data_IF_617789622079
#
_entry.id   IF_617789622079
#
_cell.length_a   1.000
_cell.length_b   1.000
_cell.length_c   1.000
_cell.angle_alpha   90.00
_cell.angle_beta   90.00
_cell.angle_gamma   90.00
#
_symmetry.space_group_name_H-M   'P 1'
#
loop_
_entity.id
_entity.type
_entity.pdbx_description
1 polymer ?
#
# COMPACT_ATOMS: atom_id res chain seq x y z
N UNK A 1 33.89 13.77 1.68
CA UNK A 1 32.56 12.62 2.86
C UNK A 1 30.95 13.14 1.21
N UNK A 2 30.10 12.42 1.01
CA UNK A 2 29.36 12.54 -0.14
C UNK A 2 28.09 12.77 0.61
N UNK A 3 27.74 14.22 0.42
CA UNK A 3 25.97 14.70 0.64
C UNK A 3 24.78 14.00 0.10
N UNK A 4 23.86 13.73 0.80
CA UNK A 4 22.45 13.15 0.38
C UNK A 4 22.43 13.35 -1.27
N UNK A 5 22.13 14.27 -1.50
CA UNK A 5 21.93 14.82 -3.18
C UNK A 5 23.26 14.16 -4.15
N UNK A 6 24.34 14.17 -3.93
CA UNK A 6 25.59 13.08 -4.90
C UNK A 6 24.68 11.98 -4.60
N UNK A 7 24.21 10.94 -3.78
CA UNK A 7 23.70 9.84 -3.50
C UNK A 7 22.77 9.27 -4.12
N UNK A 8 21.69 10.34 -3.75
CA UNK A 8 20.29 10.16 -4.70
C UNK A 8 20.68 10.39 -6.80
N UNK A 9 21.50 11.28 -7.18
CA UNK A 9 22.15 11.27 -8.45
C UNK A 9 22.76 10.14 -8.69
N UNK A 10 23.69 9.18 -7.98
CA UNK A 10 24.53 8.11 -8.56
C UNK A 10 23.79 7.14 -8.68
N UNK A 11 22.63 6.89 -6.94
CA UNK A 11 21.90 5.97 -7.19
C UNK A 11 20.79 6.00 -8.64
N UNK A 12 20.00 7.36 -9.31
CA UNK A 12 19.80 7.52 -10.20
C UNK A 12 19.85 6.85 -11.63
N UNK A 13 21.16 7.84 -11.27
CA UNK A 13 22.20 6.87 -12.49
C UNK A 13 22.48 5.09 -12.58
N UNK A 14 22.35 4.70 -11.84
CA UNK A 14 22.29 3.50 -11.64
C UNK A 14 21.18 2.63 -11.79
N UNK A 15 20.07 3.12 -11.49
CA UNK A 15 18.52 2.48 -11.61
C UNK A 15 18.28 2.66 -13.15
N UNK A 16 18.68 4.25 -13.97
CA UNK A 16 18.33 4.08 -15.07
C UNK A 16 19.48 3.20 -16.42
N UNK A 17 20.68 2.52 -15.82
CA UNK A 17 21.56 1.93 -16.28
C UNK A 17 21.27 -0.05 -16.24
N UNK A 18 19.80 -0.23 -15.55
CA UNK A 18 19.66 -1.66 -15.39
C UNK A 18 18.68 -1.67 -15.89
N UNK A 19 18.11 -2.43 -17.32
CA UNK A 19 17.20 -2.64 -18.25
C UNK A 19 15.97 -3.33 -17.93
N UNK A 20 16.00 -4.03 -16.52
CA UNK A 20 14.74 -4.87 -16.00
C UNK A 20 13.54 -3.64 -15.25
N UNK A 21 14.68 -2.35 -14.46
CA UNK A 21 13.70 -1.88 -14.03
C UNK A 21 13.28 -0.71 -15.15
N UNK A 22 13.68 -0.43 -16.09
CA UNK A 22 13.26 0.34 -17.29
C UNK A 22 12.10 -0.06 -17.68
N UNK A 23 11.78 -1.40 -17.83
CA UNK A 23 10.58 -2.69 -18.36
C UNK A 23 9.36 -2.50 -17.10
N UNK A 24 9.75 -2.65 -15.64
CA UNK A 24 8.84 -2.93 -14.68
C UNK A 24 8.57 -2.04 -13.97
N UNK A 25 8.30 -0.62 -14.23
CA UNK A 25 8.02 0.58 -14.04
C UNK A 25 8.82 1.91 -14.15
N UNK A 26 9.88 1.99 -14.35
CA UNK A 26 10.29 2.87 -15.05
C UNK A 26 10.22 3.38 -16.54
N UNK A 27 9.47 2.85 -17.45
CA UNK A 27 8.63 3.04 -18.45
C UNK A 27 8.50 4.53 -18.96
N UNK A 28 8.18 5.04 -17.77
CA UNK A 28 7.18 6.43 -17.74
C UNK A 28 8.25 7.59 -17.81
N UNK A 29 8.81 7.77 -16.66
CA UNK A 29 9.96 8.95 -16.36
C UNK A 29 11.59 8.17 -16.62
N UNK A 30 12.02 7.09 -17.46
CA UNK A 30 13.05 6.36 -17.56
C UNK A 30 14.22 6.88 -16.31
N UNK A 31 14.07 6.91 -15.49
CA UNK A 31 14.54 7.65 -13.46
C UNK A 31 15.34 9.15 -14.26
N UNK A 32 14.80 9.45 -14.94
CA UNK A 32 14.93 11.27 -15.73
C UNK A 32 14.36 12.12 -14.83
N UNK A 33 14.72 12.68 -14.05
CA UNK A 33 14.50 14.36 -13.22
C UNK A 33 14.05 15.14 -14.40
N UNK A 34 13.03 15.98 -14.04
CA UNK A 34 12.38 17.50 -15.17
C UNK A 34 14.14 17.94 -14.34
N UNK A 35 14.58 19.45 -15.18
CA UNK A 35 15.43 20.17 -14.82
C UNK A 35 15.20 20.76 -13.45
N UNK A 36 16.14 21.42 -12.49
CA UNK A 36 15.92 21.77 -11.25
C UNK A 36 15.63 23.23 -11.91
N UNK A 37 15.09 23.68 -10.43
CA UNK A 37 14.42 25.15 -10.68
C UNK A 37 15.97 26.22 -10.63
N UNK A 38 15.38 27.46 -10.20
CA UNK A 38 16.31 28.47 -10.46
C UNK A 38 15.74 28.98 -8.82
N UNK A 39 16.56 29.56 -8.07
CA UNK A 39 16.51 29.84 -6.54
C UNK A 39 15.36 30.90 -6.95
N UNK A 40 15.86 31.87 -8.45
CA UNK A 40 14.85 32.46 -8.09
C UNK A 40 13.48 32.18 -8.14
N UNK A 41 12.74 30.89 -9.29
CA UNK A 41 11.49 30.25 -9.42
C UNK A 41 11.02 30.02 -7.82
N UNK A 42 11.96 29.13 -7.31
CA UNK A 42 11.74 28.51 -5.86
C UNK A 42 11.44 29.91 -4.59
N UNK A 43 12.04 30.91 -5.07
CA UNK A 43 11.75 31.73 -3.99
C UNK A 43 10.53 32.45 -4.18
N UNK A 44 10.20 32.86 -5.92
CA UNK A 44 8.85 33.39 -6.51
C UNK A 44 7.74 33.08 -6.15
N UNK A 45 7.60 31.55 -5.85
CA UNK A 45 6.53 30.47 -5.60
C UNK A 45 6.72 30.98 -3.94
N UNK A 46 7.51 30.60 -3.25
CA UNK A 46 7.43 30.55 -1.54
C UNK A 46 6.99 31.87 -1.04
N UNK A 47 6.98 33.19 -1.93
CA UNK A 47 6.49 34.36 -1.60
C UNK A 47 5.12 34.27 -2.32
N UNK A 48 4.55 34.11 -3.21
CA UNK A 48 3.43 33.82 -3.94
C UNK A 48 2.84 33.22 -3.47
N UNK A 49 2.69 32.16 -2.21
CA UNK A 49 2.33 31.24 -1.82
C UNK A 49 2.16 30.86 -0.06
N UNK A 50 3.42 32.39 -0.03
CA UNK A 50 3.30 32.72 1.92
C UNK A 50 3.73 31.38 2.55
N UNK A 51 4.75 30.92 1.70
CA UNK A 51 5.09 29.23 2.55
C UNK A 51 6.64 29.39 2.28
N UNK A 52 7.46 28.89 3.37
CA UNK A 52 8.56 28.42 2.75
C UNK A 52 8.99 26.79 3.26
N UNK A 53 9.11 26.33 2.14
CA UNK A 53 9.36 24.89 1.15
C UNK A 53 10.34 23.93 2.77
N UNK A 54 10.56 23.35 3.09
CA UNK A 54 10.91 21.99 3.91
C UNK A 54 12.02 21.62 3.13
N UNK A 55 13.49 22.26 4.23
CA UNK A 55 15.15 22.24 3.44
C UNK A 55 15.06 21.01 2.72
N UNK A 56 14.81 19.91 3.26
CA UNK A 56 15.13 18.64 2.52
C UNK A 56 14.38 18.84 0.78
N UNK A 57 12.94 19.05 0.84
CA UNK A 57 12.32 19.69 -0.40
C UNK A 57 12.49 20.54 -1.04
N UNK A 58 13.29 21.26 -0.81
CA UNK A 58 13.79 23.03 -1.18
C UNK A 58 15.10 22.23 -1.69
N UNK A 59 15.81 21.54 -1.27
CA UNK A 59 17.19 21.62 -1.95
C UNK A 59 17.21 20.07 -3.26
N UNK A 60 16.24 19.59 -2.89
CA UNK A 60 15.78 18.41 -3.75
C UNK A 60 15.31 19.52 -5.49
N UNK A 61 14.50 20.47 -5.43
CA UNK A 61 13.72 20.95 -6.38
C UNK A 61 15.08 21.89 -7.12
N UNK A 62 16.01 22.39 -6.18
CA UNK A 62 17.47 23.31 -6.76
C UNK A 62 18.38 22.53 -6.67
N UNK A 63 18.54 21.22 -6.88
CA UNK A 63 19.92 20.51 -7.26
C UNK A 63 19.58 19.49 -7.96
N UNK A 64 18.81 18.57 -7.69
CA UNK A 64 17.96 17.70 -8.25
C UNK A 64 16.95 17.47 -9.16
N UNK A 65 16.14 18.22 -9.48
CA UNK A 65 14.75 18.28 -10.43
C UNK A 65 13.55 18.85 -9.93
N UNK A 66 12.87 19.26 -10.70
CA UNK A 66 11.33 19.62 -10.87
C UNK A 66 10.31 18.89 -10.93
N UNK A 67 10.58 17.53 -10.38
CA UNK A 67 9.12 16.35 -10.55
C UNK A 67 10.14 15.62 -11.54
N UNK A 68 9.22 14.23 -12.41
CA UNK A 68 10.25 13.56 -12.89
C UNK A 68 9.99 12.26 -12.49
N UNK A 69 11.30 11.33 -12.25
CA UNK A 69 11.49 10.19 -11.78
C UNK A 69 10.99 9.78 -10.58
N UNK A 70 10.20 9.48 -9.71
CA UNK A 70 9.86 9.11 -8.69
C UNK A 70 8.82 7.94 -8.37
N UNK A 71 8.86 7.46 -7.12
CA UNK A 71 7.91 6.58 -6.85
C UNK A 71 6.57 5.89 -7.86
N UNK A 72 6.10 5.11 -7.74
CA UNK A 72 4.75 5.13 -8.52
C UNK A 72 4.57 5.94 -10.12
N UNK A 73 3.93 6.61 -10.37
CA UNK A 73 3.82 6.97 -11.62
C UNK A 73 4.84 8.37 -12.34
N UNK A 74 5.09 9.22 -11.23
CA UNK A 74 5.99 10.64 -11.24
C UNK A 74 6.06 11.18 -10.02
N UNK A 75 7.21 11.41 -9.92
CA UNK A 75 7.05 12.98 -9.05
C UNK A 75 6.69 14.06 -9.56
N UNK A 76 5.55 15.15 -9.14
CA UNK A 76 4.54 16.15 -9.57
C UNK A 76 5.64 17.45 -9.41
N UNK A 77 5.89 18.07 -10.44
CA UNK A 77 6.60 19.13 -10.62
C UNK A 77 5.67 20.32 -9.54
N UNK A 78 6.77 21.50 -9.00
CA UNK A 78 6.14 22.51 -7.83
C UNK A 78 5.30 22.74 -8.50
N UNK A 79 4.79 23.59 -9.65
CA UNK A 79 3.59 24.20 -10.22
C UNK A 79 2.46 24.18 -9.92
N UNK A 80 2.28 22.30 -10.80
CA UNK A 80 1.19 21.47 -10.91
C UNK A 80 1.04 20.79 -9.40
N UNK A 81 1.71 21.12 -8.09
CA UNK A 81 1.72 20.64 -7.00
C UNK A 81 0.50 20.85 -6.36
N UNK A 82 -0.16 21.75 -6.80
CA UNK A 82 -1.54 22.40 -6.58
C UNK A 82 -2.41 22.38 -7.54
N UNK A 83 -2.45 21.83 -8.31
CA UNK A 83 -3.60 21.31 -9.37
C UNK A 83 -4.82 20.33 -8.72
N UNK A 84 -4.87 21.32 -7.97
CA UNK A 84 -6.77 21.21 -7.15
C UNK A 84 -7.20 22.38 -7.44
N UNK A 85 -7.99 22.50 -8.92
CA UNK A 85 -8.41 23.70 -9.30
C UNK A 85 -8.89 24.29 -8.04
N UNK A 86 -9.13 25.51 -8.15
CA UNK A 86 -9.67 26.42 -6.86
C UNK A 86 -9.55 26.69 -5.73
N UNK A 87 -7.84 25.67 -5.12
CA UNK A 87 -7.87 26.30 -3.49
C UNK A 87 -7.49 27.88 -3.78
N UNK A 88 -7.83 28.30 -2.27
CA UNK A 88 -8.20 29.58 -1.29
C UNK A 88 -6.62 30.16 -1.20
N UNK A 89 -6.48 31.47 -1.58
CA UNK A 89 -5.23 31.76 -1.35
C UNK A 89 -4.91 31.26 0.30
N UNK A 90 -3.32 31.61 0.70
CA UNK A 90 -3.10 31.13 2.08
C UNK A 90 -3.34 29.92 2.83
N UNK A 91 -3.52 28.66 1.19
CA UNK A 91 -3.82 27.27 1.42
C UNK A 91 -2.39 26.47 2.24
N UNK A 92 -1.45 26.72 1.43
CA UNK A 92 -0.20 26.49 2.22
C UNK A 92 0.55 26.58 3.14
N UNK A 93 -0.38 28.16 3.69
CA UNK A 93 0.64 29.14 4.82
C UNK A 93 -0.26 28.41 6.04
N UNK A 94 -1.61 27.94 5.51
CA UNK A 94 -2.11 27.78 6.54
C UNK A 94 -2.07 26.06 7.27
N UNK A 95 -1.67 26.19 8.74
CA UNK A 95 -1.11 24.89 9.37
C UNK A 95 -2.66 23.86 8.97
N UNK A 96 -1.68 22.28 8.88
CA UNK A 96 -2.17 21.38 8.45
C UNK A 96 -2.31 21.13 9.91
N UNK A 97 -3.69 20.13 10.30
CA UNK A 97 -3.84 19.53 11.40
C UNK A 97 -3.24 18.14 11.08
N UNK A 98 -2.31 17.27 10.06
CA UNK A 98 -2.10 16.13 10.05
C UNK A 98 -1.09 15.83 10.87
N UNK A 99 -1.13 14.50 11.80
CA UNK A 99 0.00 14.66 12.42
C UNK A 99 0.39 12.70 12.47
N UNK A 100 1.90 12.96 12.63
CA UNK A 100 2.39 11.20 13.00
C UNK A 100 1.70 10.53 14.03
N UNK A 101 1.06 9.69 14.58
CA UNK A 101 0.10 9.07 15.35
C UNK A 101 -1.06 9.26 16.11
N UNK A 102 -1.97 10.46 15.01
CA UNK A 102 -3.39 10.59 15.11
C UNK A 102 -3.95 9.96 14.50
N UNK A 103 -5.03 9.68 14.90
CA UNK A 103 -6.10 8.39 14.20
C UNK A 103 -6.84 9.32 13.14
N UNK A 104 -6.64 9.56 11.75
CA UNK A 104 -7.49 9.73 10.89
C UNK A 104 -8.77 8.99 10.42
N UNK A 105 -9.75 9.02 10.24
CA UNK A 105 -10.55 8.32 9.30
C UNK A 105 -10.31 8.82 7.84
N UNK A 106 -11.74 7.63 7.04
CA UNK A 106 -11.59 7.68 5.79
C UNK A 106 -11.92 8.88 5.12
N UNK A 107 -13.21 9.94 5.76
CA UNK A 107 -13.73 11.03 5.20
C UNK A 107 -12.74 12.17 5.29
N UNK A 108 -11.17 12.24 5.50
CA UNK A 108 -10.59 12.93 6.09
C UNK A 108 -10.35 14.05 5.32
N UNK A 109 -10.79 14.19 4.04
CA UNK A 109 -10.85 14.63 3.36
C UNK A 109 -11.83 15.76 3.19
N UNK A 110 -12.87 15.61 3.89
CA UNK A 110 -14.27 16.22 4.12
C UNK A 110 -13.67 17.48 5.19
N UNK A 111 -12.65 17.62 5.57
CA UNK A 111 -12.04 18.33 6.76
C UNK A 111 -10.90 19.18 6.07
N UNK A 112 -11.04 20.31 5.71
CA UNK A 112 -10.04 21.10 5.45
C UNK A 112 -9.00 21.76 5.88
N UNK A 113 -8.93 21.49 7.38
CA UNK A 113 -7.94 21.63 8.26
C UNK A 113 -7.15 20.40 8.19
N UNK A 114 -7.11 19.28 7.76
CA UNK A 114 -6.12 18.40 7.66
C UNK A 114 -5.80 18.43 5.94
N UNK A 115 -6.11 19.18 5.10
CA UNK A 115 -6.03 19.62 3.94
C UNK A 115 -4.80 20.83 3.33
N UNK A 116 -5.02 21.49 4.08
CA UNK A 116 -4.43 22.24 3.75
C UNK A 116 -3.15 22.46 4.33
N UNK A 117 -1.84 22.86 4.48
CA UNK A 117 -0.84 23.81 4.51
C UNK A 117 0.06 21.85 4.41
N UNK A 118 -0.39 21.34 2.96
CA UNK A 118 0.18 20.71 2.14
C UNK A 118 0.40 20.45 0.90
N UNK A 119 1.55 19.81 0.31
CA UNK A 119 2.04 19.87 -0.98
C UNK A 119 2.02 18.58 -1.55
N UNK A 120 1.27 18.38 -2.81
CA UNK A 120 1.08 16.65 -3.56
C UNK A 120 3.00 16.80 -3.94
N UNK A 121 3.50 15.88 -4.24
CA UNK A 121 4.66 15.46 -4.28
C UNK A 121 5.04 14.97 -5.53
N UNK A 122 4.35 13.06 -5.20
CA UNK A 122 4.32 12.46 -6.36
C UNK A 122 2.85 11.79 -6.78
N UNK A 123 2.82 11.10 -7.45
CA UNK A 123 1.35 10.48 -8.05
C UNK A 123 1.94 8.77 -7.84
N UNK A 124 1.35 8.53 -6.61
CA UNK A 124 1.46 6.78 -6.67
C UNK A 124 0.87 6.02 -8.00
N UNK A 125 -0.73 6.12 -8.12
CA UNK A 125 -1.20 5.19 -9.16
C UNK A 125 -2.46 6.40 -9.00
N UNK A 126 -3.54 6.37 -9.46
CA UNK A 126 -4.46 6.69 -9.90
C UNK A 126 -5.41 7.13 -8.53
N UNK A 127 -5.48 6.82 -7.35
CA UNK A 127 -5.73 7.43 -6.28
C UNK A 127 -4.90 7.21 -5.27
N UNK A 128 -3.78 7.23 -5.38
CA UNK A 128 -2.77 7.66 -4.60
C UNK A 128 -1.84 8.27 -4.54
N UNK A 129 -1.93 9.45 -3.66
CA UNK A 129 -0.91 10.48 -3.77
C UNK A 129 0.34 10.78 -2.69
N UNK A 130 1.40 11.49 -2.59
CA UNK A 130 2.25 11.33 -1.87
C UNK A 130 2.24 12.98 -1.17
N UNK A 131 1.61 13.68 -0.67
CA UNK A 131 2.04 14.94 0.12
C UNK A 131 2.57 14.77 0.80
N UNK A 132 3.38 16.40 1.03
CA UNK A 132 4.46 17.08 2.25
C UNK A 132 3.51 18.21 2.85
N UNK A 133 3.65 17.23 3.95
CA UNK A 133 3.37 18.92 5.07
C UNK A 133 4.43 20.23 5.10
N UNK A 134 3.57 20.84 4.36
CA UNK A 134 4.59 22.52 4.29
C UNK A 134 4.34 23.35 5.60
N UNK A 135 3.16 23.38 6.31
CA UNK A 135 2.89 24.20 6.91
C UNK A 135 2.21 23.31 8.17
N UNK A 136 2.50 23.29 9.65
CA UNK A 136 1.94 22.52 10.73
C UNK A 136 3.00 21.45 11.50
N UNK A 137 2.37 21.26 12.44
CA UNK A 137 3.11 20.22 13.25
C UNK A 137 4.13 19.15 12.74
N UNK A 138 3.83 18.60 11.83
CA UNK A 138 4.40 17.47 11.21
C UNK A 138 5.26 18.41 9.77
N UNK A 139 5.20 19.45 9.85
CA UNK A 139 6.31 19.63 8.86
C UNK A 139 7.89 19.14 8.26
N UNK A 140 7.63 19.10 6.97
CA UNK A 140 8.84 18.29 6.43
C UNK A 140 8.60 17.19 6.30
N UNK A 141 7.47 16.35 6.75
CA UNK A 141 6.89 14.82 6.81
C UNK A 141 6.06 14.75 5.60
N UNK A 142 5.93 13.61 5.03
CA UNK A 142 5.37 12.82 3.95
C UNK A 142 4.27 12.03 4.81
N UNK A 143 3.20 11.94 4.01
CA UNK A 143 2.05 11.28 4.35
C UNK A 143 1.21 11.19 2.71
N UNK A 144 0.68 9.60 3.06
CA UNK A 144 0.23 8.73 2.08
C UNK A 144 -1.15 9.40 1.84
N UNK A 145 -1.86 9.34 0.88
CA UNK A 145 -3.45 9.54 0.94
C UNK A 145 -4.12 9.03 -0.01
N UNK A 146 -5.24 8.43 0.20
CA UNK A 146 -6.02 8.02 -0.87
C UNK A 146 -7.46 8.89 -1.38
N UNK A 147 -7.17 9.22 -2.80
CA UNK A 147 -8.33 10.35 -3.01
C UNK A 147 -9.54 10.34 -3.07
N UNK A 148 -9.89 8.76 -3.21
CA UNK A 148 -11.11 8.33 -3.26
C UNK A 148 -11.81 8.20 -1.49
N UNK A 149 -10.98 7.92 -0.94
CA UNK A 149 -11.44 8.00 0.84
C UNK A 149 -12.05 6.53 1.08
N UNK A 150 -10.89 5.41 0.24
CA UNK A 150 -10.52 4.09 0.71
C UNK A 150 -10.46 4.18 2.12
N UNK A 151 -9.19 4.74 1.93
CA UNK A 151 -7.90 4.84 3.24
C UNK A 151 -8.13 5.71 4.16
N UNK A 152 -7.53 5.39 5.26
CA UNK A 152 -6.89 7.22 5.76
C UNK A 152 -5.88 7.40 5.91
N UNK A 153 -4.91 8.22 5.98
CA UNK A 153 -3.85 9.10 5.72
C UNK A 153 -2.74 7.93 6.34
N UNK A 154 -1.78 7.86 5.78
CA UNK A 154 -0.60 7.24 6.60
C UNK A 154 1.00 7.73 6.22
N UNK A 155 1.20 8.37 7.45
CA UNK A 155 2.38 9.01 7.13
C UNK A 155 3.30 8.43 7.41
N UNK A 156 4.81 8.41 6.09
CA UNK A 156 5.66 7.88 5.84
C UNK A 156 6.59 7.84 7.28
N UNK A 157 7.66 6.55 7.34
CA UNK A 157 8.16 6.47 9.08
C UNK A 157 9.75 7.17 8.87
N UNK A 158 9.88 7.76 6.97
CA UNK A 158 11.50 8.55 7.09
C UNK A 158 11.22 9.92 7.43
N UNK A 159 12.52 10.47 8.07
CA UNK A 159 12.14 11.55 8.86
C UNK A 159 12.28 12.97 8.02
N UNK A 160 12.69 12.32 6.58
CA UNK A 160 11.97 14.05 5.77
C UNK A 160 12.05 13.47 4.50
N UNK A 161 11.76 14.46 3.47
CA UNK A 161 11.78 14.39 2.07
C UNK A 161 12.85 13.48 1.52
N UNK A 162 14.31 13.67 1.57
CA UNK A 162 15.44 13.28 0.89
C UNK A 162 15.39 12.10 1.26
N UNK A 163 15.22 11.53 3.03
CA UNK A 163 15.29 10.17 3.27
C UNK A 163 14.31 9.34 2.21
N UNK A 164 13.15 9.61 2.10
CA UNK A 164 12.19 8.85 1.86
C UNK A 164 12.41 9.01 0.24
N UNK A 165 12.80 9.84 -0.14
CA UNK A 165 13.01 9.82 -2.55
C UNK A 165 14.39 8.40 -2.07
N UNK A 166 15.29 8.70 -1.22
CA UNK A 166 16.77 7.90 -1.34
C UNK A 166 16.35 6.04 -1.24
N UNK A 167 15.45 6.26 0.20
CA UNK A 167 15.13 4.84 0.01
C UNK A 167 14.53 3.82 -0.74
N UNK A 168 13.22 4.76 -2.23
CA UNK A 168 13.16 4.58 -3.21
C UNK A 168 14.26 3.44 -3.57
N UNK A 169 14.81 4.64 -3.95
CA UNK A 169 16.35 4.18 -5.20
C UNK A 169 16.64 2.81 -4.45
N UNK A 170 16.89 3.07 -2.94
CA UNK A 170 18.17 1.52 -2.18
C UNK A 170 17.18 0.32 -2.13
N UNK A 171 15.51 0.61 -2.03
CA UNK A 171 14.47 -0.46 -2.23
C UNK A 171 14.74 -1.33 -3.68
N UNK A 172 14.51 -0.38 -4.58
CA UNK A 172 14.64 -0.60 -6.13
C UNK A 172 15.57 -1.49 -6.47
N UNK A 173 16.73 -0.62 -6.01
CA UNK A 173 18.62 -1.20 -6.24
C UNK A 173 18.74 -2.64 -5.91
N UNK A 174 17.96 -2.71 -4.55
CA UNK A 174 17.87 -4.43 -3.76
C UNK A 174 17.30 -4.88 -4.54
N UNK A 175 16.63 -4.87 -5.42
CA UNK A 175 15.42 -6.02 -6.37
C UNK A 175 14.45 -6.09 -5.40
N UNK A 176 13.96 -4.91 -4.06
CA UNK A 176 12.82 -4.88 -3.89
C UNK A 176 10.86 -4.61 -4.23
N UNK A 177 9.68 -5.10 -4.48
CA UNK A 177 8.79 -4.45 -5.07
C UNK A 177 8.33 -2.92 -3.89
N UNK A 178 8.49 -2.41 -4.83
CA UNK A 178 7.65 -0.60 -4.52
C UNK A 178 6.77 -0.32 -4.84
N UNK A 179 5.95 -1.00 -5.30
CA UNK A 179 4.33 -0.59 -5.15
C UNK A 179 3.87 -0.32 -4.47
N UNK A 180 3.97 -0.99 -3.23
CA UNK A 180 3.73 -0.18 -1.88
C UNK A 180 4.21 0.93 -0.85
N UNK A 181 5.09 1.46 -1.81
CA UNK A 181 6.40 1.97 -1.25
C UNK A 181 5.41 3.34 -0.48
N UNK A 182 4.74 4.02 -0.49
CA UNK A 182 4.33 5.05 0.13
C UNK A 182 3.09 4.53 1.58
N UNK A 183 3.19 3.26 1.62
CA UNK A 183 2.20 2.53 2.32
C UNK A 183 2.92 1.68 3.76
N UNK A 184 4.09 0.97 3.44
CA UNK A 184 5.13 0.49 3.97
C UNK A 184 5.69 0.80 5.06
N UNK A 185 6.03 -0.16 5.95
CA UNK A 185 7.06 0.03 7.19
C UNK A 185 8.58 -0.32 6.60
N UNK A 186 9.41 0.81 5.99
CA UNK A 186 10.96 0.60 5.78
C UNK A 186 11.21 -0.44 6.13
N UNK A 187 12.60 -1.07 5.85
CA UNK A 187 13.56 -1.88 6.09
C UNK A 187 13.59 -3.20 5.69
N UNK A 188 14.60 -4.03 6.00
CA UNK A 188 14.86 -5.61 5.47
C UNK A 188 13.98 -7.04 6.55
N UNK A 189 14.22 -7.96 6.45
CA UNK A 189 13.36 -9.04 7.19
C UNK A 189 13.87 -8.86 8.97
N UNK A 190 14.55 -8.75 9.14
CA UNK A 190 14.70 -8.48 10.04
C UNK A 190 14.31 -7.43 11.06
N UNK A 191 14.26 -6.25 10.71
CA UNK A 191 13.18 -5.11 10.85
C UNK A 191 11.86 -5.22 11.39
N UNK A 192 11.19 -5.63 9.76
CA UNK A 192 9.88 -6.18 9.48
C UNK A 192 9.50 -7.40 10.70
N UNK A 193 10.50 -8.15 10.70
CA UNK A 193 10.49 -9.00 11.73
C UNK A 193 9.99 -8.78 13.08
N UNK A 194 10.57 -7.88 13.56
CA UNK A 194 10.72 -7.29 15.05
C UNK A 194 8.99 -6.38 14.93
N UNK A 195 8.94 -5.52 13.95
CA UNK A 195 7.79 -4.38 14.40
C UNK A 195 6.80 -5.96 14.34
N UNK A 196 6.71 -6.60 13.27
CA UNK A 196 5.57 -7.61 13.05
C UNK A 196 5.56 -8.59 14.76
N UNK A 197 6.24 -8.88 15.15
CA UNK A 197 6.12 -9.00 16.67
C UNK A 197 6.38 -8.79 17.90
N UNK A 198 6.85 -7.41 17.65
CA UNK A 198 7.06 -6.87 18.90
C UNK A 198 6.09 -5.28 18.81
N UNK A 199 5.71 -4.61 17.87
CA UNK A 199 5.20 -3.31 18.13
C UNK A 199 4.00 -3.02 18.80
N UNK A 200 3.67 -2.65 19.85
CA UNK A 200 2.44 -1.97 19.90
C UNK A 200 1.32 -2.01 19.63
N UNK A 201 1.63 -0.91 18.47
CA UNK A 201 0.34 -0.86 17.31
C UNK A 201 0.56 -1.96 16.17
N UNK A 202 -1.19 -1.93 16.33
CA UNK A 202 -1.52 -3.05 15.34
C UNK A 202 -1.66 -2.63 14.43
N UNK A 203 -1.82 -1.40 13.67
CA UNK A 203 -1.49 -1.33 12.68
C UNK A 203 -0.24 -1.07 12.23
N UNK A 204 0.88 -0.62 13.05
CA UNK A 204 2.56 -0.75 12.29
C UNK A 204 2.88 -2.01 12.58
N UNK A 205 2.24 -3.14 13.26
CA UNK A 205 1.96 -4.80 12.99
C UNK A 205 1.54 -5.39 11.87
N UNK A 206 0.50 -4.71 11.19
CA UNK A 206 -0.28 -5.16 10.18
C UNK A 206 0.52 -4.42 8.82
N UNK A 207 0.93 -3.36 8.88
CA UNK A 207 1.52 -2.78 7.94
C UNK A 207 3.16 -3.79 7.82
N UNK A 208 3.70 -4.21 8.99
CA UNK A 208 4.92 -4.48 8.74
C UNK A 208 4.50 -6.20 7.99
N UNK A 209 3.95 -6.68 8.58
CA UNK A 209 3.15 -7.60 7.58
C UNK A 209 3.02 -7.72 6.35
N UNK A 210 2.29 -6.98 5.88
CA UNK A 210 2.09 -6.42 4.00
C UNK A 210 3.57 -5.79 3.62
N UNK A 211 4.39 -5.07 4.25
CA UNK A 211 5.72 -4.86 3.77
C UNK A 211 6.76 -6.09 3.61
N UNK A 212 6.10 -6.96 3.86
CA UNK A 212 7.59 -8.45 3.52
C UNK A 212 7.19 -8.72 2.30
N UNK A 213 5.91 -8.27 2.06
CA UNK A 213 5.42 -8.74 0.56
C UNK A 213 6.84 -8.16 -0.50
N UNK A 214 7.37 -6.88 -0.27
CA UNK A 214 8.09 -6.34 -1.08
C UNK A 214 9.47 -6.67 -1.21
N UNK A 215 9.69 -7.61 -0.02
CA UNK A 215 11.02 -8.48 0.08
C UNK A 215 11.28 -9.26 -1.03
N UNK A 216 12.23 -9.43 -1.66
CA UNK A 216 12.74 -10.46 -2.89
C UNK A 216 12.74 -12.20 -2.22
N UNK A 217 12.64 -12.27 -1.40
CA UNK A 217 12.03 -13.86 -0.16
C UNK A 217 12.09 -13.19 1.00
N UNK A 218 11.35 -14.35 1.88
CA UNK A 218 11.04 -14.23 3.37
C UNK A 218 11.66 -15.98 3.62
N UNK A 219 13.08 -15.52 4.64
CA UNK A 219 13.67 -16.69 5.56
C UNK A 219 12.79 -17.08 6.73
N UNK A 220 13.18 -18.29 7.00
CA UNK A 220 12.75 -18.99 7.72
C UNK A 220 12.25 -18.46 9.40
N UNK A 221 12.69 -16.97 9.73
CA UNK A 221 12.56 -16.05 10.80
C UNK A 221 11.21 -15.36 10.41
N UNK A 222 11.22 -14.60 9.62
CA UNK A 222 9.98 -14.16 9.07
C UNK A 222 8.68 -15.13 8.48
N UNK A 223 9.19 -16.30 7.87
CA UNK A 223 8.24 -17.14 8.02
C UNK A 223 7.79 -17.94 9.31
N UNK A 224 8.06 -17.68 10.01
CA UNK A 224 7.72 -18.42 11.43
C UNK A 224 6.72 -17.18 12.50
N UNK A 225 7.20 -15.84 11.88
CA UNK A 225 6.66 -14.84 12.49
C UNK A 225 5.49 -14.20 12.07
N UNK A 226 5.31 -14.61 10.66
CA UNK A 226 3.68 -14.85 10.30
C UNK A 226 3.02 -15.24 10.32
N UNK A 227 3.29 -16.78 10.36
CA UNK A 227 2.82 -18.33 11.20
C UNK A 227 2.10 -17.48 12.10
N UNK A 228 2.84 -16.97 13.52
CA UNK A 228 2.85 -16.76 14.51
C UNK A 228 1.30 -15.58 14.55
N UNK A 229 1.74 -14.80 13.58
CA UNK A 229 0.51 -13.29 13.63
C UNK A 229 -0.41 -13.26 12.71
N UNK A 230 -0.95 -14.89 12.25
CA UNK A 230 -2.00 -15.51 11.70
C UNK A 230 -2.81 -15.47 13.03
N UNK A 231 -2.75 -15.27 14.18
CA UNK A 231 -2.97 -15.84 15.43
C UNK A 231 -3.12 -14.75 16.44
N UNK A 232 -2.40 -13.28 15.66
CA UNK A 232 -2.91 -12.24 16.55
C UNK A 232 -4.20 -11.66 17.29
N UNK A 233 -3.72 -10.77 18.53
CA UNK A 233 -5.31 -10.44 19.12
C UNK A 233 -6.49 -9.35 17.80
N UNK A 234 -5.20 -8.68 17.10
CA UNK A 234 -5.90 -7.79 15.79
C UNK A 234 -6.57 -8.41 14.74
N UNK A 235 -7.72 -8.33 14.41
CA UNK A 235 -7.89 -9.02 12.87
C UNK A 235 -7.25 -8.17 12.26
N UNK A 236 -6.96 -7.00 11.97
CA UNK A 236 -5.89 -6.51 10.88
C UNK A 236 -4.78 -6.89 10.53
N UNK A 237 -3.96 -7.32 11.91
CA UNK A 237 -2.72 -8.19 11.65
C UNK A 237 -3.06 -9.45 10.93
N UNK A 238 -4.08 -10.15 11.79
CA UNK A 238 -4.20 -11.51 11.16
C UNK A 238 -4.73 -11.52 9.46
N UNK A 239 -5.17 -10.84 8.98
CA UNK A 239 -5.81 -10.54 8.00
C UNK A 239 -4.54 -10.07 6.97
N UNK A 240 -3.60 -9.22 7.64
CA UNK A 240 -2.67 -8.66 6.91
C UNK A 240 -1.28 -9.99 6.82
N UNK A 241 -1.07 -10.88 7.76
CA UNK A 241 -0.41 -11.53 7.97
C UNK A 241 -0.91 -12.93 6.97
N UNK A 242 -1.88 -13.24 6.80
CA UNK A 242 -2.65 -14.37 5.48
C UNK A 242 -2.44 -13.74 4.57
N UNK A 243 -2.92 -12.34 4.05
CA UNK A 243 -2.56 -11.80 2.69
C UNK A 243 -1.40 -11.97 2.70
N UNK A 244 -0.11 -11.86 3.02
CA UNK A 244 1.34 -11.92 2.98
C UNK A 244 1.75 -13.44 2.70
N UNK A 245 1.13 -14.16 3.21
CA UNK A 245 1.67 -15.33 3.32
C UNK A 245 0.97 -16.26 2.45
N UNK A 246 -0.53 -16.15 1.40
CA UNK A 246 -0.58 -16.35 0.27
C UNK A 246 0.11 -15.59 -0.79
N UNK A 247 0.74 -14.43 -0.67
CA UNK A 247 1.11 -13.70 -1.94
C UNK A 247 3.00 -13.91 -1.72
N UNK A 248 3.06 -14.63 -0.92
CA UNK A 248 4.90 -15.24 -0.84
C UNK A 248 4.88 -16.78 -0.76
N UNK A 249 3.83 -17.19 -0.27
CA UNK A 249 3.00 -18.38 -0.27
C UNK A 249 4.44 -19.32 0.08
N UNK A 250 4.56 -18.82 1.47
CA UNK A 250 4.53 -19.42 2.82
C UNK A 250 3.94 -20.40 3.37
N UNK A 251 4.86 -21.53 3.05
CA UNK A 251 3.97 -23.07 3.97
C UNK A 251 3.90 -23.32 5.01
N UNK A 252 4.60 -22.76 5.92
CA UNK A 252 4.81 -22.33 7.08
C UNK A 252 3.67 -22.11 7.65
N UNK A 253 2.73 -21.09 6.88
CA UNK A 253 1.91 -20.47 6.80
C UNK A 253 0.11 -21.33 6.79
N UNK A 254 0.36 -22.36 6.34
CA UNK A 254 -0.74 -23.25 6.11
C UNK A 254 -1.59 -23.68 6.94
N UNK A 255 -0.83 -24.24 7.98
CA UNK A 255 -1.98 -24.85 9.43
C UNK A 255 -2.45 -23.80 9.97
N UNK A 256 -1.97 -22.75 10.05
CA UNK A 256 -2.76 -21.46 10.93
C UNK A 256 -3.67 -21.13 9.98
N UNK A 257 -4.03 -20.62 8.72
CA UNK A 257 -4.70 -20.62 8.00
C UNK A 257 -6.09 -21.29 7.46
N UNK A 258 -5.58 -22.54 7.79
CA UNK A 258 -6.61 -23.55 8.05
C UNK A 258 -7.46 -23.09 9.27
N UNK A 259 -7.02 -23.06 10.65
CA UNK A 259 -7.68 -22.65 11.59
C UNK A 259 -8.46 -21.25 11.73
N UNK A 260 -7.75 -20.03 11.05
CA UNK A 260 -8.14 -19.05 10.27
C UNK A 260 -9.75 -18.98 9.44
N UNK A 261 -9.78 -20.28 9.35
CA UNK A 261 -11.15 -20.19 8.59
C UNK A 261 -12.76 -20.39 8.86
N UNK A 262 -12.31 -20.20 10.70
CA UNK A 262 -13.33 -20.12 11.79
C UNK A 262 -13.32 -18.94 12.42
N UNK A 263 -12.23 -17.96 11.87
CA UNK A 263 -12.09 -16.82 12.71
C UNK A 263 -13.25 -15.95 13.11
N UNK A 264 -14.01 -15.50 13.87
CA UNK A 264 -14.60 -14.79 14.56
C UNK A 264 -14.78 -13.06 12.97
N UNK A 265 -13.97 -13.07 12.68
CA UNK A 265 -14.49 -11.48 12.00
C UNK A 265 -13.94 -12.55 10.54
N UNK A 266 -15.15 -12.15 9.49
CA UNK A 266 -15.37 -12.69 8.32
C UNK A 266 -14.10 -12.15 6.98
N UNK A 267 -13.45 -11.24 7.39
CA UNK A 267 -12.18 -10.43 6.26
C UNK A 267 -11.18 -10.85 6.40
N UNK A 268 -10.73 -12.07 7.86
CA UNK A 268 -10.19 -13.12 8.23
C UNK A 268 -10.24 -14.06 7.77
N UNK A 269 -11.32 -14.74 7.59
CA UNK A 269 -11.71 -15.95 6.71
C UNK A 269 -12.15 -15.94 5.22
N UNK A 270 -12.41 -14.69 4.71
CA UNK A 270 -11.85 -14.69 3.11
C UNK A 270 -10.64 -14.52 3.29
N UNK A 271 -9.51 -13.79 4.07
CA UNK A 271 -7.66 -13.81 3.21
C UNK A 271 -7.33 -15.14 3.94
N UNK A 272 -8.18 -15.91 4.53
CA UNK A 272 -7.72 -17.60 4.85
C UNK A 272 -7.72 -18.58 3.57
N UNK A 273 -9.35 -18.10 2.92
CA UNK A 273 -9.67 -19.20 2.11
C UNK A 273 -8.32 -18.14 0.60
N UNK A 274 -7.78 -17.27 0.45
CA UNK A 274 -7.27 -16.46 -0.69
C UNK A 274 -5.82 -17.68 -0.47
N UNK A 275 -5.18 -17.17 1.06
CA UNK A 275 -3.92 -17.86 1.11
C UNK A 275 -3.80 -19.30 1.30
N UNK A 276 -4.90 -19.95 1.65
CA UNK A 276 -5.02 -21.73 0.91
C UNK A 276 -4.62 -21.80 -0.15
N UNK A 277 -6.04 -21.04 -1.37
CA UNK A 277 -6.22 -21.02 -2.71
C UNK A 277 -4.72 -21.20 -3.22
N UNK A 278 -3.56 -20.16 -2.83
CA UNK A 278 -2.49 -19.67 -2.94
C UNK A 278 -1.26 -20.98 -2.10
N UNK A 279 -1.61 -21.66 -1.40
CA UNK A 279 -0.69 -22.96 -0.84
C UNK A 279 -1.00 -23.96 -1.48
N UNK A 280 -2.06 -23.89 -2.08
CA UNK A 280 -2.73 -25.44 -2.88
C UNK A 280 -2.52 -26.65 -2.07
N UNK A 281 -3.36 -26.68 -1.00
CA UNK A 281 -3.21 -27.54 -0.01
C UNK A 281 -4.05 -29.02 -0.39
N UNK A 282 -3.62 -30.30 -0.58
CA UNK A 282 -4.67 -31.38 -1.36
C UNK A 282 -5.62 -31.29 -0.90
N UNK A 283 -6.37 -30.75 0.32
CA UNK A 283 -8.04 -31.17 0.59
C UNK A 283 -8.68 -30.00 0.21
N UNK A 284 -7.76 -28.89 -0.14
CA UNK A 284 -8.61 -27.80 -0.21
C UNK A 284 -9.96 -27.21 -0.77
N UNK A 285 -10.41 -28.41 -2.00
CA UNK A 285 -11.63 -28.10 -2.13
C UNK A 285 -12.81 -28.38 -1.01
N UNK A 286 -12.37 -29.26 -0.24
CA UNK A 286 -13.52 -29.92 0.76
C UNK A 286 -13.75 -29.16 1.93
N UNK A 287 -12.60 -28.21 1.74
CA UNK A 287 -11.89 -27.09 2.84
C UNK A 287 -13.14 -25.50 2.60
N UNK A 288 -12.88 -25.81 1.46
CA UNK A 288 -13.61 -24.13 0.55
C UNK A 288 -15.27 -24.97 0.27
N UNK A 289 -15.89 -26.54 0.51
CA UNK A 289 -17.23 -26.65 -0.03
C UNK A 289 -17.64 -26.25 1.49
N UNK A 290 -16.75 -26.46 2.76
CA UNK A 290 -17.55 -26.08 4.01
C UNK A 290 -18.12 -24.75 4.18
N UNK A 291 -17.25 -23.93 3.77
CA UNK A 291 -17.45 -22.29 3.59
C UNK A 291 -18.59 -21.88 2.58
N UNK A 292 -19.55 -22.66 1.95
CA UNK A 292 -20.43 -22.55 1.46
C UNK A 292 -21.95 -21.84 2.05
N UNK A 293 -21.65 -22.54 3.20
CA UNK A 293 -22.45 -22.34 4.43
C UNK A 293 -22.29 -20.81 5.65
N UNK A 294 -21.08 -20.30 4.96
CA UNK A 294 -20.49 -19.37 5.90
C UNK A 294 -22.48 -18.30 6.17
N UNK A 295 -22.19 -17.85 7.51
CA UNK A 295 -22.47 -16.57 7.95
C UNK A 295 -22.72 -15.26 7.03
N UNK A 296 -21.60 -14.92 7.12
CA UNK A 296 -20.92 -13.90 6.06
C UNK A 296 -21.43 -13.89 4.92
N UNK A 297 -22.29 -13.30 3.55
CA UNK A 297 -22.22 -13.86 2.30
C UNK A 297 -21.15 -13.36 1.75
N UNK A 298 -20.45 -12.38 2.17
CA UNK A 298 -19.14 -12.14 1.16
C UNK A 298 -17.88 -13.20 1.08
N UNK A 299 -18.02 -14.26 2.81
CA UNK A 299 -16.88 -15.30 2.59
C UNK A 299 -17.67 -17.03 2.12
N UNK A 300 -18.98 -16.88 1.66
CA UNK A 300 -19.65 -17.71 0.84
C UNK A 300 -19.60 -17.67 -0.42
N UNK A 301 -19.58 -16.06 -0.99
CA UNK A 301 -19.38 -16.12 -2.21
C UNK A 301 -17.87 -16.00 -2.52
N UNK A 302 -16.87 -15.46 -1.72
CA UNK A 302 -15.44 -16.14 -2.30
C UNK A 302 -15.42 -17.94 -2.25
N UNK A 303 -15.64 -18.50 -1.47
CA UNK A 303 -15.77 -20.19 -1.52
C UNK A 303 -16.71 -20.52 -2.83
N UNK A 304 -17.78 -19.57 -3.43
CA UNK A 304 -17.93 -20.18 -5.23
C UNK A 304 -16.89 -20.23 -5.96
N UNK A 305 -16.09 -18.99 -5.82
CA UNK A 305 -15.71 -18.26 -6.90
C UNK A 305 -13.96 -19.68 -6.41
N UNK A 306 -13.62 -19.52 -5.51
CA UNK A 306 -12.20 -20.21 -5.38
C UNK A 306 -12.61 -22.19 -5.92
N UNK A 307 -13.95 -22.34 -5.30
CA UNK A 307 -14.22 -23.99 -6.33
C UNK A 307 -14.09 -23.97 -8.14
N UNK A 308 -14.94 -23.12 -8.35
CA UNK A 308 -15.23 -22.54 -9.71
C UNK A 308 -13.62 -22.82 -10.21
N UNK A 309 -12.88 -21.91 -9.47
CA UNK A 309 -11.12 -22.34 -10.13
C UNK A 309 -10.33 -22.70 -10.12
N UNK A 310 -10.90 -23.96 -8.76
CA UNK A 310 -10.36 -25.59 -8.86
C UNK A 310 -11.23 -26.43 -9.40
N UNK A 311 -12.04 -25.81 -10.51
CA UNK A 311 -12.80 -26.96 -11.43
C UNK A 311 -13.97 -27.96 -10.12
N UNK A 312 -13.45 -27.47 -9.05
CA UNK A 312 -14.73 -28.65 -8.35
C UNK A 312 -15.65 -28.20 -8.00
N UNK A 313 -16.78 -27.06 -8.41
CA UNK A 313 -17.58 -26.90 -8.45
C UNK A 313 -19.22 -27.24 -8.81
N UNK A 314 -19.98 -27.73 -8.11
CA UNK A 314 -20.99 -28.44 -8.67
C UNK A 314 -22.19 -28.17 -8.64
N UNK A 315 -23.56 -28.43 -9.46
CA UNK A 315 -24.95 -27.68 -9.14
C UNK A 315 -25.23 -27.67 -8.13
N UNK A 316 -25.72 -29.20 -7.07
CA UNK A 316 -25.81 -28.98 -5.86
C UNK A 316 -25.08 -28.43 -4.69
N UNK A 317 -24.04 -27.99 -5.05
CA UNK A 317 -23.20 -26.67 -4.01
C UNK A 317 -24.23 -25.60 -4.56
N UNK A 318 -24.47 -25.24 -5.64
CA UNK A 318 -24.86 -23.67 -5.85
C UNK A 318 -26.49 -23.96 -5.57
N UNK A 319 -27.16 -25.20 -6.18
CA UNK A 319 -28.83 -24.80 -5.86
C UNK A 319 -28.96 -24.19 -4.39
N UNK A 320 -28.92 -24.52 -3.39
CA UNK A 320 -28.97 -24.04 -2.35
C UNK A 320 -28.88 -22.69 -2.02
N UNK A 321 -27.95 -22.13 -2.74
CA UNK A 321 -27.49 -20.48 -2.86
C UNK A 321 -28.80 -19.37 -3.74
N UNK A 322 -29.29 -19.93 -4.49
CA UNK A 322 -30.42 -19.52 -5.55
C UNK A 322 -31.04 -19.06 -5.08
N UNK A 323 -31.94 -19.07 -3.70
CA UNK A 323 -32.81 -18.68 -3.18
C UNK A 323 -32.33 -18.02 -1.90
N UNK A 324 -31.17 -17.63 -1.87
CA UNK A 324 -30.51 -17.36 -0.83
C UNK A 324 -31.04 -15.73 -0.29
N UNK A 325 -31.20 -15.01 0.80
CA UNK A 325 -32.07 -13.71 1.45
C UNK A 325 -30.73 -12.58 0.23
N UNK A 326 -29.52 -13.36 1.09
CA UNK A 326 -28.09 -11.87 0.32
C UNK A 326 -28.54 -11.75 -1.06
N UNK A 327 -28.81 -10.76 -1.66
CA UNK A 327 -28.98 -10.39 -3.11
C UNK A 327 -27.53 -11.00 -3.95
N UNK A 328 -26.54 -10.35 -3.25
CA UNK A 328 -25.43 -10.32 -4.25
C UNK A 328 -24.62 -12.06 -4.50
N UNK A 329 -25.15 -12.69 -2.94
CA UNK A 329 -24.69 -14.39 -3.00
C UNK A 329 -25.52 -14.53 -4.04
N UNK A 330 -26.57 -15.05 -3.86
CA UNK A 330 -28.03 -15.29 -4.94
C UNK A 330 -27.08 -15.41 -6.52
N UNK A 331 -27.15 -14.08 -6.78
CA UNK A 331 -27.11 -13.77 -8.01
C UNK A 331 -25.71 -14.24 -8.79
N UNK A 332 -24.60 -14.45 -7.63
CA UNK A 332 -23.71 -15.15 -8.18
C UNK A 332 -23.69 -16.19 -8.26
N UNK A 333 -24.55 -17.30 -7.44
CA UNK A 333 -24.84 -18.77 -7.52
C UNK A 333 -25.59 -18.85 -8.89
N UNK A 334 -26.70 -18.25 -9.02
CA UNK A 334 -27.77 -17.96 -10.07
C UNK A 334 -25.97 -17.52 -11.67
N UNK A 335 -25.46 -17.17 -11.20
CA UNK A 335 -24.54 -16.76 -12.41
C UNK A 335 -23.73 -18.25 -12.66
N UNK A 336 -23.23 -18.47 -11.49
CA UNK A 336 -22.08 -19.54 -11.56
C UNK A 336 -22.67 -20.92 -12.40
N UNK A 337 -24.19 -21.20 -11.68
CA UNK A 337 -25.39 -21.93 -11.92
C UNK A 337 -25.30 -22.04 -13.57
N UNK A 338 -25.73 -21.10 -13.94
CA UNK A 338 -25.81 -20.97 -15.65
C UNK A 338 -24.58 -21.14 -16.54
N UNK A 339 -23.24 -20.79 -15.95
CA UNK A 339 -22.13 -20.82 -16.70
C UNK A 339 -22.03 -22.08 -16.72
N UNK A 340 -21.90 -23.57 -15.67
CA UNK A 340 -22.27 -24.66 -15.84
C UNK A 340 -23.10 -25.57 -16.90
N UNK A 341 -24.30 -25.14 -16.83
CA UNK A 341 -25.00 -25.42 -17.86
C UNK A 341 -24.46 -25.27 -19.28
N UNK A 342 -24.34 -23.79 -19.60
CA UNK A 342 -24.35 -23.47 -21.18
C UNK A 342 -22.19 -24.30 -21.51
N UNK A 343 -21.96 -24.56 -20.85
CA UNK A 343 -20.02 -25.08 -21.19
C UNK A 343 -19.98 -26.52 -20.77
#
# INVERSE_FOLDING_TARGET
MENHISRIRSKLARAAAVPSLLESGGRRHLFRLNPPLSEEDVAWFEESREVTLPEAYRRFVLELGDGGAGPGLRMVPLHEAHDWDDLPHGFLATPSGLAPGTAHTRDWHDYPELRQGTLAVADLDCEYITQLVVTGPARGRLVNVNLAGWTRPVFAEDPDFLSWYERWLDELLAGWGVSLFGNKIPGDEPVLVDVLAHDPSADRRARAARSLISLPSIGQAGADVLAASIRDQDPAVRAAALLTAGAKRVAACEAPAREALTDPVADVRVQALLALHRLEPADLADRVRERLGDEEPAVARQAIYALKELGGLTAGDLEPLTTHPNPDLRNTAIRALRAAVDG
#
